data_IF_192500652281
#
_entry.id   IF_192500652281
#
_cell.length_a   1.000
_cell.length_b   1.000
_cell.length_c   1.000
_cell.angle_alpha   90.00
_cell.angle_beta   90.00
_cell.angle_gamma   90.00
#
_symmetry.space_group_name_H-M   'P 1'
#
loop_
_entity.id
_entity.type
_entity.pdbx_description
1 polymer ?
#
# COMPACT_ATOMS: atom_id res chain seq x y z
N UNK A 1 4.53 13.74 17.94
CA UNK A 1 4.98 12.85 17.62
C UNK A 1 4.78 11.19 17.75
N UNK A 2 4.11 10.46 18.88
CA UNK A 2 3.23 9.65 18.74
C UNK A 2 1.88 9.65 17.82
N UNK A 3 0.82 10.38 17.36
CA UNK A 3 0.09 10.43 16.74
C UNK A 3 0.47 10.28 15.42
N UNK A 4 1.58 10.60 14.77
CA UNK A 4 2.03 10.50 13.74
C UNK A 4 2.03 8.97 13.23
N UNK A 5 2.70 8.71 14.31
CA UNK A 5 3.48 6.87 14.23
C UNK A 5 2.19 6.18 14.24
N UNK A 6 1.14 6.45 15.14
CA UNK A 6 -0.33 5.36 15.65
C UNK A 6 -0.85 6.04 14.14
N UNK A 7 -0.98 7.07 13.10
CA UNK A 7 -1.78 6.65 12.26
C UNK A 7 -0.94 6.36 11.05
N UNK A 8 -0.02 6.26 11.01
CA UNK A 8 0.73 5.29 9.79
C UNK A 8 1.11 4.18 10.11
N UNK A 9 0.71 3.43 11.48
CA UNK A 9 0.97 1.94 11.73
C UNK A 9 -1.02 1.53 11.36
N UNK A 10 -1.88 2.28 11.54
CA UNK A 10 -3.06 1.79 11.33
C UNK A 10 -3.18 2.13 10.04
N UNK A 11 -3.07 2.86 9.24
CA UNK A 11 -3.15 2.68 7.35
C UNK A 11 -2.18 1.84 6.91
N UNK A 12 -0.86 1.57 7.44
CA UNK A 12 -0.05 0.29 6.49
C UNK A 12 -1.16 -0.81 6.89
N UNK A 13 -1.57 -1.12 8.34
CA UNK A 13 -2.05 -2.29 8.46
C UNK A 13 -3.73 -2.71 7.81
N UNK A 14 -3.80 -1.49 7.62
CA UNK A 14 -4.99 -1.31 6.52
C UNK A 14 -4.59 -2.02 5.59
N UNK A 15 -3.84 -1.35 4.63
CA UNK A 15 -3.03 -1.48 3.55
C UNK A 15 -3.15 -3.08 3.39
N UNK A 16 -1.84 -3.57 4.50
CA UNK A 16 -1.66 -5.16 4.57
C UNK A 16 -2.88 -6.04 4.58
N UNK A 17 -4.19 -5.68 5.25
CA UNK A 17 -5.41 -6.71 5.54
C UNK A 17 -6.03 -6.21 3.92
N UNK A 18 -5.75 -5.62 3.23
CA UNK A 18 -7.08 -5.03 2.33
C UNK A 18 -6.25 -5.27 0.47
N UNK A 19 -5.37 -4.95 0.44
CA UNK A 19 -3.98 -5.10 -0.69
C UNK A 19 -3.59 -6.74 -0.76
N UNK A 20 -3.32 -7.17 0.52
CA UNK A 20 -2.28 -8.08 0.99
C UNK A 20 -2.77 -9.91 1.02
N UNK A 21 -3.75 -9.46 2.54
CA UNK A 21 -4.03 -10.65 3.19
C UNK A 21 -5.30 -10.99 2.61
N UNK A 22 -6.34 -10.51 2.39
CA UNK A 22 -7.43 -10.67 1.39
C UNK A 22 -7.64 -11.14 0.40
N UNK A 23 -6.55 -10.65 -0.29
CA UNK A 23 -6.15 -11.04 -1.72
C UNK A 23 -5.53 -12.59 -2.14
N UNK A 24 -4.39 -12.64 -1.08
CA UNK A 24 -3.80 -13.70 -0.67
C UNK A 24 -4.91 -14.76 -0.01
N UNK A 25 -5.57 -14.41 0.80
CA UNK A 25 -6.54 -15.45 2.07
C UNK A 25 -7.79 -16.07 0.62
N UNK A 26 -8.01 -15.54 -0.10
CA UNK A 26 -9.04 -15.95 -1.24
C UNK A 26 -8.59 -16.70 -2.52
N UNK A 27 -7.10 -16.60 -2.66
CA UNK A 27 -6.32 -17.46 -3.44
C UNK A 27 -6.37 -18.74 -2.75
N UNK A 28 -5.50 -18.66 -1.27
CA UNK A 28 -5.74 -19.84 -0.43
C UNK A 28 -6.76 -20.58 -0.28
N UNK A 29 -7.63 -20.11 0.10
CA UNK A 29 -8.92 -20.23 1.03
C UNK A 29 -10.11 -20.48 -0.05
N UNK A 30 -10.16 -19.64 -0.71
CA UNK A 30 -11.30 -19.50 -1.88
C UNK A 30 -11.07 -19.37 -3.24
N UNK A 31 -10.22 -20.16 -3.81
CA UNK A 31 -9.94 -19.78 -5.42
C UNK A 31 -10.82 -19.72 -6.15
N UNK A 32 -12.21 -20.10 -5.86
CA UNK A 32 -12.93 -19.59 -6.98
C UNK A 32 -13.40 -18.17 -6.83
N UNK A 33 -13.52 -17.59 -6.01
CA UNK A 33 -13.26 -15.95 -6.21
C UNK A 33 -12.34 -15.40 -6.07
N UNK A 34 -11.25 -15.99 -6.11
CA UNK A 34 -10.16 -14.82 -6.91
C UNK A 34 -9.96 -13.95 -7.69
N UNK A 35 -10.74 -14.66 -9.14
CA UNK A 35 -11.20 -13.94 -10.03
C UNK A 35 -12.50 -12.58 -10.73
N UNK A 36 -13.17 -12.73 -9.35
CA UNK A 36 -14.45 -12.34 -9.00
C UNK A 36 -14.30 -10.66 -9.44
N UNK A 37 -13.44 -9.78 -8.79
CA UNK A 37 -13.05 -8.81 -9.33
C UNK A 37 -12.24 -8.54 -10.93
N UNK A 38 -11.64 -9.28 -11.45
CA UNK A 38 -11.01 -9.03 -12.75
C UNK A 38 -11.93 -9.83 -13.87
N UNK A 39 -12.46 -11.04 -13.46
CA UNK A 39 -13.19 -11.90 -14.30
C UNK A 39 -14.44 -10.50 -15.23
N UNK A 40 -15.52 -10.15 -14.58
CA UNK A 40 -16.60 -8.84 -15.10
C UNK A 40 -15.59 -8.01 -15.79
N UNK A 41 -14.68 -7.64 -15.93
CA UNK A 41 -13.78 -6.89 -16.58
C UNK A 41 -13.27 -7.79 -17.90
N UNK A 42 -13.77 -8.79 -18.25
CA UNK A 42 -13.36 -9.60 -19.29
C UNK A 42 -11.86 -9.62 -19.20
N UNK A 43 -11.19 -9.61 -18.10
CA UNK A 43 -9.64 -9.95 -17.92
C UNK A 43 -9.11 -11.48 -17.43
N UNK A 44 -7.80 -12.16 -17.97
CA UNK A 44 -7.99 -13.97 -17.94
C UNK A 44 -7.25 -13.94 -16.80
N UNK A 45 -7.82 -15.60 -16.42
CA UNK A 45 -7.58 -16.11 -14.96
C UNK A 45 -6.05 -15.38 -14.45
N UNK A 46 -4.60 -15.62 -15.69
CA UNK A 46 -3.40 -15.19 -15.19
C UNK A 46 -3.58 -14.15 -14.62
N UNK A 47 -3.74 -13.39 -14.99
CA UNK A 47 -3.77 -11.71 -14.21
C UNK A 47 -4.55 -11.36 -13.26
N UNK A 48 -5.36 -12.46 -12.64
CA UNK A 48 -5.99 -11.73 -11.72
C UNK A 48 -4.65 -12.73 -9.82
N UNK A 49 -3.93 -13.95 -10.85
CA UNK A 49 -2.85 -14.36 -10.29
C UNK A 49 -1.68 -13.67 -10.24
N UNK A 50 -1.48 -12.91 -10.97
CA UNK A 50 -0.32 -12.04 -11.18
C UNK A 50 -0.28 -10.62 -10.31
N UNK A 51 -1.77 -10.21 -10.28
CA UNK A 51 -1.96 -9.26 -9.79
C UNK A 51 -2.21 -9.02 -8.36
N UNK A 52 -2.41 -10.39 -7.36
CA UNK A 52 -2.45 -11.14 -6.50
C UNK A 52 -0.88 -11.32 -5.78
N UNK A 53 -0.16 -11.60 -6.79
CA UNK A 53 1.83 -12.04 -6.24
C UNK A 53 2.30 -10.96 -5.95
N UNK A 54 2.06 -9.52 -7.24
CA UNK A 54 2.52 -8.08 -6.84
C UNK A 54 1.90 -7.07 -5.90
N UNK A 55 1.16 -7.42 -5.50
CA UNK A 55 0.23 -6.69 -4.51
C UNK A 55 0.92 -6.99 -3.29
N UNK A 56 0.99 -8.94 -2.99
CA UNK A 56 1.37 -9.26 -1.77
C UNK A 56 3.10 -8.95 -1.33
N UNK A 57 3.53 -8.80 -2.54
CA UNK A 57 5.30 -8.42 -2.69
C UNK A 57 5.03 -6.89 -1.91
N UNK A 58 4.38 -6.57 -2.65
CA UNK A 58 4.20 -4.50 -2.41
C UNK A 58 3.90 -4.12 -1.14
N UNK A 59 3.24 -4.84 -0.86
CA UNK A 59 2.85 -4.92 0.76
C UNK A 59 3.71 -5.51 1.75
N UNK A 60 4.46 -6.34 1.73
CA UNK A 60 5.54 -7.12 2.66
C UNK A 60 6.67 -6.30 2.24
N UNK A 61 6.85 -5.13 1.43
CA UNK A 61 8.16 -3.81 1.25
C UNK A 61 7.75 -2.72 2.00
N UNK A 62 5.89 -2.67 2.03
CA UNK A 62 5.91 -1.44 3.02
C UNK A 62 5.68 -2.03 4.61
N UNK A 63 5.37 -3.29 4.74
CA UNK A 63 5.28 -3.53 5.98
C UNK A 63 6.36 -3.93 6.85
N UNK A 64 7.06 -4.16 6.23
CA UNK A 64 8.99 -4.17 6.82
C UNK A 64 9.71 -2.93 7.00
N UNK A 65 10.09 -2.58 8.02
CA UNK A 65 10.75 -1.48 7.91
C UNK A 65 12.05 -1.46 7.99
N UNK A 66 12.64 -2.48 7.76
CA UNK A 66 13.86 -2.93 6.97
C UNK A 66 14.59 -2.71 5.75
N UNK A 67 13.62 -3.06 4.82
CA UNK A 67 13.47 -2.77 3.56
C UNK A 67 14.42 -1.13 3.22
N UNK A 68 14.80 -0.85 2.45
CA UNK A 68 15.72 -0.35 1.78
C UNK A 68 14.89 0.99 1.04
N UNK A 69 14.97 2.00 1.38
CA UNK A 69 13.62 3.42 0.75
C UNK A 69 13.29 3.34 -0.47
N UNK A 70 14.25 3.09 -1.31
CA UNK A 70 14.25 2.71 -2.81
C UNK A 70 13.29 1.82 -3.26
N UNK A 71 12.77 0.46 -2.60
CA UNK A 71 12.05 -0.82 -2.71
C UNK A 71 11.09 -0.26 -2.35
N UNK A 72 10.94 0.27 -0.59
CA UNK A 72 9.46 1.11 -0.54
C UNK A 72 8.68 2.19 -1.67
N UNK A 73 9.56 2.57 -2.40
CA UNK A 73 8.74 3.64 -2.78
C UNK A 73 8.36 2.83 -4.33
N UNK A 74 9.43 2.04 -4.83
CA UNK A 74 8.31 1.20 -5.93
C UNK A 74 7.71 -0.03 -5.51
N UNK A 75 7.32 0.02 -4.43
CA UNK A 75 5.91 -1.08 -3.74
C UNK A 75 4.76 0.52 -3.58
N UNK A 76 4.72 1.59 -3.04
CA UNK A 76 4.36 2.50 -3.03
C UNK A 76 3.52 3.08 -4.51
N UNK A 77 4.63 3.20 -5.65
CA UNK A 77 4.14 3.41 -6.69
C UNK A 77 3.64 2.42 -7.91
N UNK A 78 3.85 0.79 -7.20
CA UNK A 78 3.29 -0.30 -8.03
C UNK A 78 1.88 -0.64 -7.17
N UNK A 79 1.60 -0.29 -6.35
CA UNK A 79 0.32 -0.49 -5.62
C UNK A 79 -0.64 1.02 -5.92
N UNK A 80 0.01 1.97 -6.45
CA UNK A 80 -0.68 3.65 -7.03
C UNK A 80 -1.16 2.95 -8.18
N UNK A 81 -0.36 2.35 -9.31
CA UNK A 81 -0.59 2.08 -10.16
C UNK A 81 -1.92 1.53 -10.66
N UNK A 82 -1.34 -0.27 -9.82
CA UNK A 82 -2.33 -0.99 -9.53
C UNK A 82 -3.79 -0.72 -9.18
N UNK A 83 -3.95 0.49 -8.24
CA UNK A 83 -5.50 1.11 -7.66
C UNK A 83 -6.16 2.00 -8.88
N UNK A 84 -5.20 2.81 -9.39
CA UNK A 84 -5.68 4.05 -10.86
C UNK A 84 -6.11 3.22 -11.75
N UNK A 85 -4.94 1.11 -12.03
CA UNK A 85 -5.74 0.77 -13.31
C UNK A 85 -6.98 -0.15 -12.74
N UNK A 86 -6.89 -0.80 -11.57
CA UNK A 86 -8.27 -0.72 -11.55
C UNK A 86 -9.90 -0.08 -11.30
N UNK A 87 -9.18 1.09 -10.98
CA UNK A 87 -10.52 2.35 -11.32
C UNK A 87 -10.79 2.68 -12.58
N UNK A 88 -9.62 2.26 -13.62
CA UNK A 88 -10.32 2.88 -14.88
C UNK A 88 -10.55 1.16 -15.62
N UNK A 89 -10.37 0.51 -15.04
CA UNK A 89 -10.78 -1.09 -15.95
C UNK A 89 -12.95 -0.90 -15.50
N UNK A 90 -12.98 -0.56 -14.14
CA UNK A 90 -14.66 -0.37 -13.32
C UNK A 90 -15.35 0.36 -14.31
N UNK A 91 -14.53 1.82 -14.16
CA UNK A 91 -14.79 2.85 -15.12
C UNK A 91 -15.34 2.64 -16.83
N UNK A 92 -14.60 1.93 -16.85
CA UNK A 92 -14.68 1.70 -18.89
C UNK A 92 -15.27 0.38 -18.93
N UNK A 93 -15.62 -0.72 -18.40
CA UNK A 93 -16.34 -1.86 -18.62
C UNK A 93 -17.76 -2.00 -17.59
N UNK A 94 -17.76 -2.12 -16.77
CA UNK A 94 -18.58 -2.07 -15.35
C UNK A 94 -19.44 -1.25 -15.20
N UNK A 95 -18.77 0.23 -15.34
CA UNK A 95 -19.91 1.37 -14.98
C UNK A 95 -20.15 1.53 -13.29
N UNK A 96 -20.14 1.10 -12.29
CA UNK A 96 -20.60 0.58 -11.63
C UNK A 96 -19.77 1.34 -10.18
N UNK A 97 -20.47 2.13 -9.74
CA UNK A 97 -19.68 3.48 -9.11
C UNK A 97 -19.12 2.77 -7.73
N UNK A 98 -19.60 1.95 -7.45
CA UNK A 98 -19.02 1.43 -5.78
C UNK A 98 -17.81 0.62 -6.47
N UNK A 99 -17.78 -0.13 -7.12
CA UNK A 99 -16.49 -1.29 -7.61
C UNK A 99 -15.44 -0.29 -8.32
N UNK A 100 -16.02 1.13 -8.61
CA UNK A 100 -14.71 2.16 -9.03
C UNK A 100 -14.24 3.14 -7.59
N UNK A 101 -15.45 3.44 -6.68
CA UNK A 101 -15.05 4.00 -5.61
C UNK A 101 -13.85 3.15 -4.36
N UNK A 102 -13.83 1.77 -4.33
CA UNK A 102 -13.23 1.25 -4.08
C UNK A 102 -12.07 1.29 -3.88
N UNK A 103 -11.23 1.13 -4.86
CA UNK A 103 -9.90 1.11 -5.38
C UNK A 103 -9.42 2.73 -4.80
N UNK A 104 -10.40 3.47 -5.22
CA UNK A 104 -10.19 5.06 -4.84
C UNK A 104 -9.88 5.27 -3.14
N UNK A 105 -10.93 4.85 -2.86
CA UNK A 105 -10.56 5.22 -1.16
C UNK A 105 -9.61 4.55 -0.83
N UNK A 106 -9.02 3.06 -1.15
CA UNK A 106 -7.65 2.47 -0.84
C UNK A 106 -6.87 3.43 -0.59
N UNK A 107 -6.79 3.91 -1.81
CA UNK A 107 -5.58 4.80 -2.91
C UNK A 107 -5.37 5.99 -1.73
N UNK A 108 -6.43 6.29 -1.45
CA UNK A 108 -6.68 7.63 -0.31
C UNK A 108 -5.41 7.42 1.01
N UNK A 109 -5.90 6.47 1.32
CA UNK A 109 -5.61 5.45 2.63
C UNK A 109 -3.80 5.09 2.14
N UNK A 110 -3.93 4.51 0.92
CA UNK A 110 -2.25 4.25 0.97
C UNK A 110 -0.88 5.66 0.91
N UNK A 111 -1.85 6.80 0.37
CA UNK A 111 -1.32 8.43 0.12
C UNK A 111 -1.00 8.58 1.09
N UNK A 112 -1.85 8.59 2.50
CA UNK A 112 -2.00 8.66 3.79
C UNK A 112 -0.95 8.30 4.51
N UNK A 113 -0.85 7.18 4.18
CA UNK A 113 0.68 6.18 4.71
C UNK A 113 1.77 6.75 4.14
N UNK A 114 2.12 7.18 2.65
CA UNK A 114 3.06 7.69 2.53
C UNK A 114 3.25 8.94 3.11
N UNK A 115 2.42 9.58 2.81
CA UNK A 115 2.75 10.97 3.50
C UNK A 115 3.34 11.55 5.03
N UNK A 116 2.64 10.48 5.77
CA UNK A 116 3.06 10.13 7.38
C UNK A 116 4.59 9.29 7.17
N UNK A 117 4.59 8.52 6.85
CA UNK A 117 5.86 7.78 6.73
C UNK A 117 6.92 9.25 6.46
N UNK A 118 6.70 9.51 5.94
CA UNK A 118 7.94 10.69 5.24
C UNK A 118 8.03 11.61 6.44
N UNK A 119 6.86 12.16 7.33
CA UNK A 119 7.02 13.26 8.26
C UNK A 119 7.52 12.31 9.45
N UNK A 120 7.10 10.84 9.57
CA UNK A 120 7.93 10.26 10.68
C UNK A 120 9.60 10.18 10.50
N UNK A 121 10.21 10.25 8.98
CA UNK A 121 11.35 9.73 9.07
C UNK A 121 12.01 11.29 9.00
N UNK A 122 11.49 12.25 8.72
CA UNK A 122 12.01 13.91 8.62
C UNK A 122 12.06 13.91 10.36
N UNK A 123 10.93 13.80 11.02
CA UNK A 123 11.20 14.21 12.64
C UNK A 123 12.53 13.13 13.18
N UNK A 124 12.45 11.85 13.06
CA UNK A 124 13.72 11.18 13.01
C UNK A 124 15.01 11.47 13.08
N UNK A 125 15.40 12.12 12.05
CA UNK A 125 16.22 12.74 11.00
C UNK A 125 16.94 14.21 12.02
N UNK A 126 15.68 14.96 12.27
CA UNK A 126 15.72 16.23 13.27
C UNK A 126 15.94 16.15 14.56
N UNK A 127 15.82 14.67 15.24
CA UNK A 127 15.40 14.96 16.37
C UNK A 127 17.61 14.03 16.76
N UNK A 128 18.01 13.62 15.50
CA UNK A 128 19.57 12.84 15.55
C UNK A 128 20.68 13.49 15.31
N UNK A 129 20.46 14.94 14.56
CA UNK A 129 21.07 16.13 14.42
C UNK A 129 21.52 16.79 15.24
N UNK A 130 19.99 17.46 16.52
CA UNK A 130 20.28 17.59 17.66
C UNK A 130 21.16 17.24 18.18
N UNK A 131 21.03 15.84 18.76
CA UNK A 131 22.13 14.93 19.65
C UNK A 131 23.45 15.08 19.05
N UNK A 132 23.74 15.00 17.59
CA UNK A 132 25.49 15.57 17.05
C UNK A 132 25.66 16.88 17.78
N UNK A 133 24.85 17.67 17.52
CA UNK A 133 25.42 19.05 18.12
C UNK A 133 25.18 19.36 18.90
N UNK A 134 24.72 18.94 19.92
CA UNK A 134 24.37 18.92 21.43
C UNK A 134 26.02 18.41 22.17
N UNK A 135 26.37 17.41 21.41
CA UNK A 135 27.50 16.61 21.86
C UNK A 135 28.70 16.80 21.57
N UNK A 136 29.01 17.28 20.22
CA UNK A 136 30.15 18.53 19.84
C UNK A 136 30.65 19.98 20.53
N UNK A 137 29.41 20.33 21.45
CA UNK A 137 29.42 21.79 21.96
C UNK A 137 29.79 21.77 22.75
N UNK A 138 29.99 19.99 23.60
CA UNK A 138 30.35 20.09 24.87
C UNK A 138 32.83 19.36 25.03
N UNK A 139 33.11 19.35 24.02
CA UNK A 139 33.96 19.02 23.88
C UNK A 139 34.99 20.13 23.37
#
# INVERSE_FOLDING_TARGET
>A
MKKNKIIFWIATILIVIWEGAMPLGTLLFAPQYMNAGTKPLGYPDYFAYALIICKVLGVIAIAIPQFPAKLKEWAYAGLTFSLVFAFISHACVDKNITFMLLPLIVLGILMLSYVYRSKIAGTSRAAQQHTYTGASAVS
#
